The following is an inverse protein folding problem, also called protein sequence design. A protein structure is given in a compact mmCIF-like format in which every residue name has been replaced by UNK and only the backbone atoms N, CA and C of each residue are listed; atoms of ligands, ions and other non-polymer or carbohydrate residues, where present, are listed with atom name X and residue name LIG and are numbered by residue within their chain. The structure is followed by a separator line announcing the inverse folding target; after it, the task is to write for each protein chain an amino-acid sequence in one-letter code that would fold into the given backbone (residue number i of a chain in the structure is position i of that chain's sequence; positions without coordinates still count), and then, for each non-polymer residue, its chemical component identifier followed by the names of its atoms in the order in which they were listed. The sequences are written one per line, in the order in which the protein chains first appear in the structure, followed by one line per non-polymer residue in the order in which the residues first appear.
data_IF_115759024644
#
_entry.id   IF_115759024644
#
_cell.length_a   1.000
_cell.length_b   1.000
_cell.length_c   1.000
_cell.angle_alpha   90.00
_cell.angle_beta   90.00
_cell.angle_gamma   90.00
#
_symmetry.space_group_name_H-M   'P 1'
#
loop_
_entity.id
_entity.type
_entity.pdbx_description
1 polymer ?
#
# COMPACT_ATOMS: atom_id res chain seq x y z
N UNK A 1 59.22 9.37 33.63
CA UNK A 1 58.65 9.63 32.24
C UNK A 1 57.37 8.84 31.90
N UNK A 2 56.60 8.55 32.52
CA UNK A 2 54.90 9.47 31.80
C UNK A 2 54.22 8.42 31.59
N UNK A 3 52.95 8.14 32.83
CA UNK A 3 51.97 9.21 32.87
C UNK A 3 51.27 9.49 31.80
N UNK A 4 50.41 8.58 30.61
CA UNK A 4 49.22 9.29 30.47
C UNK A 4 48.51 8.30 29.51
N UNK A 5 46.81 8.22 29.12
CA UNK A 5 46.06 7.71 28.21
C UNK A 5 46.04 6.43 28.40
N UNK A 6 44.48 6.01 29.09
CA UNK A 6 43.60 6.42 27.62
C UNK A 6 42.01 6.01 28.91
N UNK A 7 41.95 6.79 29.90
CA UNK A 7 40.38 7.02 30.40
C UNK A 7 39.62 7.47 29.35
N UNK A 8 39.32 7.44 28.12
CA UNK A 8 38.39 7.96 27.19
C UNK A 8 37.78 7.12 26.44
N UNK A 9 36.77 6.10 26.01
CA UNK A 9 36.31 5.55 25.74
C UNK A 9 34.79 4.40 25.77
N UNK A 10 35.08 4.13 27.76
CA UNK A 10 33.61 3.08 27.87
C UNK A 10 32.60 4.09 27.89
N UNK A 11 32.46 5.51 28.38
CA UNK A 11 31.48 6.22 28.85
C UNK A 11 30.55 6.79 28.12
N UNK A 12 30.86 6.99 26.32
CA UNK A 12 29.57 6.74 25.89
C UNK A 12 28.99 5.54 25.34
N UNK A 13 29.47 4.54 25.30
CA UNK A 13 28.51 3.64 24.90
C UNK A 13 27.38 2.88 26.19
N UNK A 14 27.60 3.26 27.40
CA UNK A 14 26.72 2.93 28.23
C UNK A 14 25.97 4.40 28.35
N UNK A 15 26.15 5.10 28.06
CA UNK A 15 25.30 6.64 28.27
C UNK A 15 24.14 6.33 26.44
N UNK A 16 24.25 5.52 25.75
CA UNK A 16 23.79 5.33 24.24
C UNK A 16 23.11 4.23 24.80
N UNK A 17 23.41 3.28 25.25
CA UNK A 17 22.64 2.07 26.12
C UNK A 17 20.94 2.94 26.86
N UNK A 18 21.75 3.66 27.99
CA UNK A 18 20.59 4.51 29.03
C UNK A 18 19.79 5.42 28.15
N UNK A 19 19.91 6.09 27.02
CA UNK A 19 18.90 6.76 26.36
C UNK A 19 18.31 6.17 25.58
N UNK A 20 17.73 4.63 25.29
CA UNK A 20 16.38 4.18 24.91
C UNK A 20 15.50 3.75 26.01
N UNK A 21 16.28 3.29 27.04
CA UNK A 21 15.69 2.69 28.34
C UNK A 21 15.16 3.65 29.59
N UNK A 22 15.33 4.95 28.93
CA UNK A 22 14.61 5.96 30.18
C UNK A 22 12.87 6.45 29.25
N UNK A 23 12.35 5.49 29.05
CA UNK A 23 10.62 5.74 29.33
C UNK A 23 10.35 4.78 30.21
N UNK A 24 9.94 5.83 31.22
CA UNK A 24 9.73 5.25 32.66
C UNK A 24 9.40 4.02 32.94
N UNK A 25 10.15 4.03 34.28
CA UNK A 25 9.48 2.81 35.32
C UNK A 25 8.28 3.47 35.52
N UNK A 26 7.04 2.79 34.78
CA UNK A 26 5.82 3.08 35.22
C UNK A 26 5.62 1.55 36.59
N UNK A 27 4.39 2.36 37.44
CA UNK A 27 3.73 1.50 38.36
C UNK A 27 3.10 0.87 37.69
N UNK A 28 2.90 -0.57 38.43
CA UNK A 28 1.89 -1.74 37.83
C UNK A 28 1.01 -1.77 37.76
N UNK A 29 0.27 -0.35 38.27
CA UNK A 29 -1.29 0.35 37.82
C UNK A 29 -1.30 1.29 37.25
N UNK A 30 -0.63 1.87 36.37
CA UNK A 30 -0.40 2.52 35.46
C UNK A 30 -0.33 1.81 33.96
N UNK A 31 0.68 0.35 34.32
CA UNK A 31 1.07 -0.51 33.38
C UNK A 31 0.00 -1.14 32.74
N UNK A 32 -0.47 -1.77 33.71
CA UNK A 32 -2.26 -2.53 33.89
C UNK A 32 -2.84 -1.60 33.13
N UNK A 33 -3.31 -0.19 33.36
CA UNK A 33 -4.25 0.47 33.10
C UNK A 33 -3.99 1.31 31.48
N UNK A 34 -2.73 1.12 30.85
CA UNK A 34 -2.02 0.99 29.45
C UNK A 34 -2.67 -0.31 28.61
N UNK A 35 -2.28 -1.27 29.58
CA UNK A 35 -2.69 -2.46 28.76
C UNK A 35 -4.02 -2.92 28.71
N UNK A 36 -5.12 -2.69 28.91
CA UNK A 36 -5.91 -2.96 29.10
C UNK A 36 -7.02 -1.71 28.09
N UNK A 37 -6.24 -0.56 28.03
CA UNK A 37 -6.08 0.55 27.14
C UNK A 37 -6.47 -0.37 25.68
N UNK A 38 -4.98 -0.65 25.78
CA UNK A 38 -4.65 -1.08 24.28
C UNK A 38 -5.29 -1.93 23.97
N UNK A 39 -5.55 -3.31 24.89
CA UNK A 39 -6.61 -4.49 24.61
C UNK A 39 -8.37 -4.01 24.01
N UNK A 40 -8.57 -3.03 24.44
CA UNK A 40 -9.68 -2.75 24.28
C UNK A 40 -9.69 -1.50 22.58
N UNK A 41 -8.68 -1.09 22.68
CA UNK A 41 -8.53 -0.67 21.34
C UNK A 41 -8.53 -1.83 20.01
N UNK A 42 -7.27 -2.47 20.39
CA UNK A 42 -7.16 -3.50 19.57
C UNK A 42 -8.40 -4.57 19.52
N UNK A 43 -9.12 -4.80 20.34
CA UNK A 43 -10.45 -5.26 19.86
C UNK A 43 -11.62 -4.47 19.25
N UNK A 44 -11.61 -3.00 19.34
CA UNK A 44 -12.13 -2.17 18.34
C UNK A 44 -11.91 -2.11 17.17
N UNK A 45 -10.65 -2.34 17.14
CA UNK A 45 -9.93 -2.52 15.21
C UNK A 45 -10.03 -3.67 15.18
N UNK A 46 -10.03 -4.70 15.83
CA UNK A 46 -10.73 -6.38 15.05
C UNK A 46 -11.64 -6.04 14.22
N UNK A 47 -12.81 -5.70 14.88
CA UNK A 47 -14.38 -5.40 14.34
C UNK A 47 -14.49 -4.58 13.48
N UNK A 48 -13.72 -3.63 13.41
CA UNK A 48 -13.79 -2.79 12.42
C UNK A 48 -13.28 -3.23 11.51
N UNK A 49 -11.95 -3.78 11.22
CA UNK A 49 -11.50 -4.98 10.22
C UNK A 49 -12.27 -5.98 9.54
N UNK A 50 -13.28 -6.50 10.89
CA UNK A 50 -14.29 -7.28 10.58
C UNK A 50 -15.54 -7.00 9.15
N UNK A 51 -16.02 -5.40 10.32
CA UNK A 51 -16.83 -4.78 9.49
C UNK A 51 -16.55 -4.63 7.74
N UNK A 52 -15.27 -4.15 7.82
CA UNK A 52 -14.38 -3.36 6.31
C UNK A 52 -15.07 -4.67 5.63
N UNK A 53 -14.12 -5.77 5.93
CA UNK A 53 -13.77 -7.07 5.47
C UNK A 53 -15.46 -7.71 5.15
N UNK A 54 -16.72 -7.98 5.51
CA UNK A 54 -17.93 -7.82 5.79
C UNK A 54 -18.23 -7.60 4.61
N UNK A 55 -18.00 -5.58 4.05
CA UNK A 55 -18.45 -4.96 3.24
C UNK A 55 -17.31 -5.30 1.93
N UNK A 56 -16.79 -6.06 1.86
CA UNK A 56 -16.16 -6.91 0.33
C UNK A 56 -14.75 -6.29 0.38
N UNK A 57 -13.90 -5.32 1.02
CA UNK A 57 -13.39 -4.40 0.89
C UNK A 57 -11.96 -4.98 1.20
N UNK A 58 -11.97 -5.46 -0.02
CA UNK A 58 -10.07 -6.11 0.08
C UNK A 58 -9.02 -5.37 -0.14
N UNK A 59 -8.03 -5.53 0.38
CA UNK A 59 -6.73 -4.93 -0.16
C UNK A 59 -5.96 -5.23 -1.12
N UNK A 60 -6.62 -6.26 -1.79
CA UNK A 60 -6.14 -7.06 -2.91
C UNK A 60 -6.79 -6.93 -3.75
N UNK A 61 -6.27 -5.67 -4.52
CA UNK A 61 -7.09 -5.14 -5.93
C UNK A 61 -6.14 -5.64 -7.44
N UNK A 62 -5.46 -6.55 -7.26
CA UNK A 62 -4.20 -7.01 -7.92
C UNK A 62 -5.35 -7.81 -9.14
N UNK A 63 -6.42 -9.15 -8.85
CA UNK A 63 -7.23 -8.77 -9.79
C UNK A 63 -8.00 -8.54 -10.70
N UNK A 64 -8.50 -6.77 -9.58
CA UNK A 64 -9.08 -6.02 -10.73
C UNK A 64 -8.12 -4.82 -11.80
N UNK A 65 -6.77 -5.01 -11.18
CA UNK A 65 -6.13 -4.09 -11.90
C UNK A 65 -5.58 -4.79 -12.84
N UNK A 66 -4.96 -5.76 -13.37
CA UNK A 66 -4.94 -7.28 -14.11
C UNK A 66 -5.77 -7.15 -14.91
N UNK A 67 -7.39 -7.43 -14.24
CA UNK A 67 -8.41 -7.28 -15.58
C UNK A 67 -8.96 -6.03 -16.35
N UNK A 68 -8.36 -4.97 -15.57
CA UNK A 68 -8.40 -3.57 -16.59
C UNK A 68 -7.29 -3.55 -17.74
N UNK A 69 -5.80 -4.14 -17.35
CA UNK A 69 -4.63 -4.29 -18.34
C UNK A 69 -5.09 -5.42 -19.23
N UNK A 70 -5.96 -6.28 -19.25
CA UNK A 70 -6.03 -7.48 -20.25
C UNK A 70 -7.43 -7.02 -20.77
N UNK A 71 -8.84 -6.01 -20.91
CA UNK A 71 -9.25 -5.33 -21.52
C UNK A 71 -8.72 -4.08 -22.00
N UNK A 72 -7.93 -3.41 -21.59
CA UNK A 72 -7.58 -2.49 -22.43
C UNK A 72 -5.90 -2.60 -23.43
N UNK A 73 -5.49 -3.68 -23.59
CA UNK A 73 -4.41 -4.50 -23.77
C UNK A 73 -5.46 -4.97 -25.25
N UNK A 74 -6.51 -5.96 -25.27
CA UNK A 74 -7.74 -6.44 -25.91
C UNK A 74 -8.47 -4.62 -26.94
N UNK A 75 -8.41 -3.86 -26.14
CA UNK A 75 -9.17 -2.63 -26.80
C UNK A 75 -8.13 -1.86 -27.54
N UNK A 76 -7.24 -1.88 -27.67
CA UNK A 76 -5.80 -1.43 -28.31
C UNK A 76 -5.58 -2.35 -29.26
N UNK A 77 -5.70 -3.74 -29.41
CA UNK A 77 -5.09 -4.53 -30.85
C UNK A 77 -6.58 -4.01 -31.20
N UNK A 78 -7.72 -4.30 -30.46
CA UNK A 78 -9.19 -3.67 -31.66
C UNK A 78 -9.02 -2.62 -32.42
N UNK A 79 -8.71 -1.45 -31.70
CA UNK A 79 -8.47 -0.20 -32.21
C UNK A 79 -7.21 -0.62 -33.41
N UNK A 80 -5.76 -0.98 -33.39
CA UNK A 80 -5.26 -1.51 -34.09
C UNK A 80 -5.86 -1.76 -35.70
N UNK A 81 -6.67 -2.91 -35.46
CA UNK A 81 -7.23 -3.99 -36.89
C UNK A 81 -7.94 -2.66 -37.10
N UNK A 82 -9.09 -2.21 -35.92
CA UNK A 82 -9.96 -1.06 -36.81
C UNK A 82 -8.97 0.18 -37.85
N UNK A 83 -7.81 0.55 -37.72
CA UNK A 83 -6.85 1.20 -38.09
C UNK A 83 -6.20 0.64 -39.57
N UNK A 84 -5.80 -0.24 -39.50
CA UNK A 84 -5.49 -1.08 -40.74
C UNK A 84 -6.55 -1.24 -41.24
N UNK A 85 -7.61 -1.85 -41.11
CA UNK A 85 -9.38 -2.30 -41.66
C UNK A 85 -9.57 -0.63 -42.40
N UNK A 86 -9.76 0.65 -41.98
CA UNK A 86 -9.69 1.99 -42.11
C UNK A 86 -9.08 2.12 -43.38
N UNK A 87 -7.90 1.98 -43.55
CA UNK A 87 -6.80 2.44 -44.60
C UNK A 87 -7.20 1.39 -45.50
N UNK A 88 -7.15 -0.01 -45.67
CA UNK A 88 -7.61 -0.68 -46.43
C UNK A 88 -9.15 -0.45 -47.09
N UNK A 89 -9.71 -0.13 -46.50
CA UNK A 89 -11.00 0.21 -47.38
C UNK A 89 -11.15 1.44 -47.50
N UNK A 90 -10.20 2.51 -47.21
CA UNK A 90 -9.71 3.67 -47.79
C UNK A 90 -11.08 4.80 -47.09
N UNK A 91 -11.50 4.58 -46.03
CA UNK A 91 -12.59 5.37 -45.10
C UNK A 91 -11.86 5.41 -43.51
N UNK A 92 -12.61 6.29 -42.82
CA UNK A 92 -11.99 6.82 -41.56
C UNK A 92 -12.50 5.59 -40.42
N UNK A 93 -11.63 5.87 -39.42
CA UNK A 93 -12.17 4.88 -38.48
C UNK A 93 -13.50 5.31 -37.75
N UNK A 94 -13.84 6.74 -38.16
CA UNK A 94 -15.00 6.54 -37.33
C UNK A 94 -16.16 5.97 -38.21
N UNK A 95 -15.99 5.99 -39.44
CA UNK A 95 -17.41 5.55 -40.24
C UNK A 95 -17.03 4.25 -40.27
N UNK A 96 -15.75 3.43 -39.85
CA UNK A 96 -16.46 1.67 -39.36
C UNK A 96 -17.01 1.38 -37.77
N UNK A 97 -16.58 2.28 -36.67
CA UNK A 97 -17.22 2.47 -35.62
C UNK A 97 -18.79 2.98 -35.90
N UNK A 98 -19.03 3.81 -37.14
CA UNK A 98 -20.68 3.63 -37.36
C UNK A 98 -21.31 2.40 -37.93
N UNK A 99 -20.35 2.15 -39.09
CA UNK A 99 -20.85 0.98 -39.88
C UNK A 99 -21.32 -0.27 -38.59
N UNK A 100 -20.51 -0.48 -37.53
CA UNK A 100 -20.72 -1.56 -37.08
C UNK A 100 -21.12 -1.31 -35.50
N UNK A 101 -21.71 -0.19 -35.33
CA UNK A 101 -22.58 0.16 -34.36
C UNK A 101 -21.21 0.17 -33.44
N UNK A 102 -20.46 0.39 -32.98
CA UNK A 102 -19.09 0.87 -32.21
C UNK A 102 -19.28 1.78 -31.33
N UNK A 103 -19.11 2.12 -30.43
CA UNK A 103 -18.98 3.29 -29.45
C UNK A 103 -17.25 3.89 -29.91
N UNK A 104 -17.55 5.30 -30.08
CA UNK A 104 -15.99 5.72 -30.32
C UNK A 104 -15.31 6.16 -28.81
N UNK A 105 -14.83 5.65 -28.41
CA UNK A 105 -14.25 6.09 -26.90
C UNK A 105 -12.74 6.01 -26.79
#
# INVERSE_FOLDING_TARGET
MDCSKNKLSTKSRDKKLKKSVSKENLSYWELKGRYEKLLKENSQLDKEIAELEGKGVTTDLQPQMQALHEYNEMKDLAQMIFGYLADAEQVTVSELHRRYNLPME
#
